data_IF_350476390368
#
_entry.id   IF_350476390368
#
_cell.length_a   1.000
_cell.length_b   1.000
_cell.length_c   1.000
_cell.angle_alpha   90.00
_cell.angle_beta   90.00
_cell.angle_gamma   90.00
#
_symmetry.space_group_name_H-M   'P 1'
#
loop_
_entity.id
_entity.type
_entity.pdbx_description
1 polymer ?
#
# COMPACT_ATOMS: atom_id res chain seq x y z
N UNK A 1 2.36 -26.17 5.67
CA UNK A 1 1.88 -25.02 6.82
C UNK A 1 0.28 -24.43 5.58
N UNK A 2 -0.92 -24.43 6.64
CA UNK A 2 -1.89 -23.56 5.82
C UNK A 2 -1.80 -22.39 5.38
N UNK A 3 -1.72 -21.69 4.05
CA UNK A 3 -1.41 -20.70 3.52
C UNK A 3 -3.19 -19.87 3.52
N UNK A 4 -3.23 -18.14 4.06
CA UNK A 4 -3.89 -17.94 4.06
C UNK A 4 -4.04 -17.29 2.91
N UNK A 5 -6.15 -16.94 2.53
CA UNK A 5 -6.05 -16.66 1.22
C UNK A 5 -6.31 -14.78 1.32
N UNK A 6 -6.76 -14.32 0.10
CA UNK A 6 -7.61 -13.47 -0.24
C UNK A 6 -8.61 -12.72 0.76
N UNK A 7 -9.49 -13.89 0.86
CA UNK A 7 -10.43 -13.75 1.59
C UNK A 7 -10.65 -13.52 2.68
N UNK A 8 -9.58 -14.53 3.55
CA UNK A 8 -9.37 -14.10 4.93
C UNK A 8 -8.52 -13.04 5.35
N UNK A 9 -7.80 -12.13 4.44
CA UNK A 9 -7.11 -11.26 4.31
C UNK A 9 -8.39 -9.76 4.55
N UNK A 10 -9.52 -10.12 3.23
CA UNK A 10 -10.64 -9.48 3.23
C UNK A 10 -11.56 -9.19 4.54
N UNK A 11 -11.63 -10.79 5.38
CA UNK A 11 -12.16 -10.92 6.57
C UNK A 11 -11.13 -9.94 7.70
N UNK A 12 -10.37 -9.96 7.79
CA UNK A 12 -9.65 -9.82 8.90
C UNK A 12 -9.50 -8.00 8.71
N UNK A 13 -9.36 -7.35 7.61
CA UNK A 13 -9.42 -5.69 7.25
C UNK A 13 -10.89 -5.11 7.66
N UNK A 14 -11.71 -5.90 7.14
CA UNK A 14 -13.40 -5.53 7.41
C UNK A 14 -13.71 -5.72 9.84
N UNK A 15 -12.74 -6.63 9.76
CA UNK A 15 -12.92 -6.53 11.56
C UNK A 15 -12.28 -5.19 12.47
N UNK A 16 -10.91 -5.40 11.43
CA UNK A 16 -9.76 -3.90 12.15
C UNK A 16 -9.48 -2.74 10.70
N UNK A 17 -10.55 -1.94 10.93
CA UNK A 17 -9.89 -1.22 9.30
C UNK A 17 -9.13 -0.32 9.85
N UNK A 18 -8.90 0.08 11.22
CA UNK A 18 -7.30 0.62 11.33
C UNK A 18 -6.50 0.00 11.30
N UNK A 19 -6.00 -1.17 10.81
CA UNK A 19 -4.61 -1.73 10.65
C UNK A 19 -4.26 -1.83 9.09
N UNK A 20 -3.18 -1.71 8.78
CA UNK A 20 -2.77 -1.85 7.48
C UNK A 20 -2.45 -3.32 7.46
N UNK A 21 -2.89 -4.18 6.60
CA UNK A 21 -2.17 -5.61 6.24
C UNK A 21 -2.29 -6.37 5.08
N UNK A 22 -0.93 -6.74 4.94
CA UNK A 22 -0.72 -7.72 3.46
C UNK A 22 -0.75 -8.84 4.14
N UNK A 23 -0.99 -9.45 2.31
CA UNK A 23 -0.78 -11.18 2.52
C UNK A 23 0.49 -11.13 1.56
N UNK A 24 1.45 -11.90 2.29
CA UNK A 24 2.83 -12.18 1.48
C UNK A 24 2.72 -13.64 1.77
N UNK A 25 3.38 -14.29 0.78
CA UNK A 25 3.36 -15.83 0.87
C UNK A 25 2.61 -16.72 1.19
N UNK A 26 1.52 -16.10 2.04
CA UNK A 26 -0.10 -17.26 2.51
C UNK A 26 0.44 -16.28 4.11
N UNK A 27 1.14 -15.46 4.33
CA UNK A 27 1.14 -15.02 5.33
C UNK A 27 -0.04 -13.54 5.93
N UNK A 28 -0.32 -12.78 6.82
CA UNK A 28 -0.76 -11.55 6.76
C UNK A 28 0.07 -10.99 7.74
N UNK A 29 0.90 -9.72 7.52
CA UNK A 29 1.50 -8.96 7.73
C UNK A 29 1.14 -8.06 8.06
N UNK A 30 1.04 -7.93 9.19
CA UNK A 30 0.81 -5.97 9.78
C UNK A 30 1.36 -4.78 9.45
N UNK A 31 1.44 -3.89 8.80
CA UNK A 31 2.36 -2.96 8.45
C UNK A 31 1.88 -1.90 9.47
N UNK A 32 3.23 -1.38 10.01
CA UNK A 32 3.54 -0.65 10.85
C UNK A 32 3.07 0.77 10.31
N UNK A 33 2.28 1.68 11.02
CA UNK A 33 1.88 2.69 10.65
C UNK A 33 3.34 3.53 10.35
N UNK A 34 3.30 4.16 9.00
CA UNK A 34 4.49 5.01 8.85
C UNK A 34 4.25 6.46 9.74
N UNK A 35 5.44 7.18 9.69
CA UNK A 35 5.51 8.27 10.37
C UNK A 35 5.79 8.95 9.44
N UNK A 36 5.26 10.50 10.06
CA UNK A 36 5.49 11.81 9.03
C UNK A 36 6.83 11.91 8.02
N UNK A 37 8.08 11.46 8.66
CA UNK A 37 8.91 11.45 7.81
C UNK A 37 9.04 10.48 6.87
N UNK A 38 8.36 9.19 6.84
CA UNK A 38 8.15 8.13 5.91
C UNK A 38 7.44 8.63 5.01
N UNK A 39 5.94 9.26 5.19
CA UNK A 39 4.86 10.02 4.24
C UNK A 39 5.33 11.14 3.52
N UNK A 40 6.12 12.26 4.58
CA UNK A 40 7.06 13.15 3.23
C UNK A 40 8.10 12.35 2.12
N UNK A 41 8.89 11.69 2.41
CA UNK A 41 9.93 10.86 1.39
C UNK A 41 9.00 10.56 0.40
N UNK A 42 7.96 9.38 0.81
CA UNK A 42 6.80 9.14 0.26
C UNK A 42 6.09 9.94 -1.06
N UNK A 43 5.57 11.27 -0.27
CA UNK A 43 5.29 12.09 -1.25
C UNK A 43 6.33 12.70 -2.13
N UNK A 44 7.23 13.45 -1.66
CA UNK A 44 8.34 13.41 -2.73
C UNK A 44 8.45 12.49 -3.69
N UNK A 45 8.90 11.81 -3.73
CA UNK A 45 9.23 10.24 -4.66
C UNK A 45 7.89 10.62 -5.52
N UNK A 46 6.71 10.55 -5.17
CA UNK A 46 5.69 10.48 -6.11
C UNK A 46 5.74 11.40 -7.10
N UNK A 47 5.77 12.77 -6.20
CA UNK A 47 5.73 14.11 -6.85
C UNK A 47 6.51 14.24 -8.34
N UNK A 48 7.68 13.81 -8.03
CA UNK A 48 8.81 13.62 -8.63
C UNK A 48 8.54 12.47 -10.00
N UNK A 49 7.81 11.48 -9.38
CA UNK A 49 7.52 10.51 -10.62
C UNK A 49 6.57 10.99 -11.79
N UNK A 50 5.34 11.52 -10.65
CA UNK A 50 3.98 12.19 -11.49
C UNK A 50 4.25 13.63 -12.67
N UNK A 51 5.31 14.44 -12.06
CA UNK A 51 5.95 15.34 -12.62
C UNK A 51 6.48 14.46 -13.67
N UNK A 52 6.90 13.78 -14.06
CA UNK A 52 7.79 12.91 -14.92
C UNK A 52 6.67 12.43 -16.16
N UNK A 53 5.99 11.26 -15.26
CA UNK A 53 4.57 10.58 -15.81
C UNK A 53 4.21 11.15 -16.97
N UNK A 54 3.50 12.56 -16.22
CA UNK A 54 2.03 13.28 -16.78
C UNK A 54 1.94 13.90 -17.78
N UNK A 55 3.32 14.55 -18.21
CA UNK A 55 3.66 15.44 -19.73
C UNK A 55 3.19 14.50 -20.38
N UNK A 56 4.16 13.07 -20.28
CA UNK A 56 4.68 11.95 -21.27
C UNK A 56 3.07 10.97 -21.34
N UNK A 57 2.47 11.55 -21.20
CA UNK A 57 1.09 10.30 -21.17
C UNK A 57 1.23 8.70 -21.06
N UNK A 58 2.41 8.88 -19.93
CA UNK A 58 2.73 7.03 -19.66
C UNK A 58 1.96 6.41 -18.94
N UNK A 59 0.72 7.37 -18.34
CA UNK A 59 0.02 6.37 -17.45
C UNK A 59 -0.49 7.18 -15.61
N UNK A 60 -0.73 6.67 -14.92
CA UNK A 60 -0.82 6.66 -13.38
C UNK A 60 0.09 6.44 -12.36
N UNK A 61 0.24 7.48 -11.64
CA UNK A 61 1.17 7.27 -10.40
C UNK A 61 0.30 7.30 -8.89
N UNK A 62 0.23 6.09 -8.40
CA UNK A 62 -0.32 6.14 -7.61
C UNK A 62 0.15 5.35 -6.00
N UNK A 63 -0.03 6.14 -4.71
CA UNK A 63 0.73 5.78 -3.52
C UNK A 63 0.31 4.34 -3.07
N UNK A 64 0.83 3.96 -1.67
CA UNK A 64 0.61 2.84 -1.24
C UNK A 64 -0.98 2.11 -1.17
N UNK A 65 -1.84 2.95 -0.47
CA UNK A 65 -3.05 3.01 -0.63
C UNK A 65 -4.04 3.02 -2.22
N UNK A 66 -3.70 2.84 -3.17
CA UNK A 66 -4.48 2.92 -4.11
C UNK A 66 -4.61 1.55 -4.90
N UNK A 67 -4.39 0.99 -4.10
CA UNK A 67 -4.33 -0.92 -4.48
C UNK A 67 -5.68 -1.29 -3.62
#
# INVERSE_FOLDING_TARGET
MPSLTVKDLETLQAQHPDYRMELIEGEIIFMSPSGLESDEVAIEIAAQLRNWVRPRKLGRVSGSSGG
#
